data_IF_713313965183
#
_entry.id   IF_713313965183
#
_cell.length_a   1.000
_cell.length_b   1.000
_cell.length_c   1.000
_cell.angle_alpha   90.00
_cell.angle_beta   90.00
_cell.angle_gamma   90.00
#
_symmetry.space_group_name_H-M   'P 1'
#
loop_
_entity.id
_entity.type
_entity.pdbx_description
1 polymer ?
#
# COMPACT_ATOMS: atom_id res chain seq x y z
N UNK A 1 -14.56 0.67 40.00
CA UNK A 1 -14.89 0.06 39.17
C UNK A 1 -14.69 1.06 37.91
N UNK A 2 -13.64 0.36 37.72
CA UNK A 2 -13.46 0.90 35.92
C UNK A 2 -13.64 0.08 34.78
N UNK A 3 -14.30 -0.10 34.02
CA UNK A 3 -15.45 -0.39 33.02
C UNK A 3 -14.31 -1.18 31.85
N UNK A 4 -14.17 -2.37 31.53
CA UNK A 4 -13.27 -3.18 30.62
C UNK A 4 -13.44 -2.44 29.33
N UNK A 5 -11.93 -2.04 28.95
CA UNK A 5 -11.61 -1.72 27.77
C UNK A 5 -11.29 -3.06 26.74
N UNK A 6 -11.90 -3.83 26.46
CA UNK A 6 -11.50 -5.44 26.20
C UNK A 6 -11.92 -5.37 24.22
N UNK A 7 -11.96 -4.58 24.07
CA UNK A 7 -12.97 -4.39 22.53
C UNK A 7 -12.03 -3.15 21.44
N UNK A 8 -10.86 -3.55 21.70
CA UNK A 8 -9.83 -3.27 20.15
C UNK A 8 -8.48 -4.12 19.55
N UNK A 9 -8.87 -4.86 19.14
CA UNK A 9 -8.51 -5.53 18.30
C UNK A 9 -9.06 -6.36 16.99
N UNK A 10 -8.86 -6.11 15.35
CA UNK A 10 -9.36 -6.75 14.62
C UNK A 10 -9.09 -8.43 14.97
N UNK A 11 -7.97 -8.53 15.30
CA UNK A 11 -7.54 -9.73 15.18
C UNK A 11 -8.66 -10.72 16.77
N UNK A 12 -9.69 -11.03 16.57
CA UNK A 12 -10.50 -12.00 17.61
C UNK A 12 -9.85 -13.17 17.95
N UNK A 13 -9.74 -13.83 19.24
CA UNK A 13 -8.79 -14.78 19.38
C UNK A 13 -10.56 -15.30 19.54
N UNK A 14 -11.52 -15.07 19.80
CA UNK A 14 -12.48 -15.72 19.19
C UNK A 14 -13.16 -16.65 17.73
N UNK A 15 -13.46 -17.94 17.72
CA UNK A 15 -14.14 -18.63 16.44
C UNK A 15 -15.37 -17.55 15.96
N UNK A 16 -15.01 -17.90 14.93
CA UNK A 16 -15.91 -16.76 13.95
C UNK A 16 -15.57 -15.24 14.23
N UNK A 17 -14.90 -15.26 14.79
CA UNK A 17 -14.59 -13.59 14.59
C UNK A 17 -13.85 -12.49 13.65
N UNK A 18 -13.72 -12.94 12.50
CA UNK A 18 -13.33 -12.36 11.57
C UNK A 18 -14.27 -12.23 10.26
N UNK A 19 -13.61 -11.22 9.39
CA UNK A 19 -14.35 -10.64 7.85
C UNK A 19 -14.62 -11.69 7.18
N UNK A 20 -15.45 -12.88 6.57
CA UNK A 20 -15.90 -14.33 5.60
C UNK A 20 -15.26 -13.76 4.44
N UNK A 21 -14.22 -13.35 3.70
CA UNK A 21 -13.64 -12.55 2.30
C UNK A 21 -14.52 -14.04 1.71
N UNK A 22 -13.89 -15.01 2.18
CA UNK A 22 -14.21 -16.65 1.13
C UNK A 22 -15.38 -17.18 1.34
N UNK A 23 -16.29 -17.15 1.25
CA UNK A 23 -17.69 -18.73 1.32
C UNK A 23 -17.04 -19.88 1.78
N UNK A 24 -17.48 -19.90 3.25
CA UNK A 24 -17.64 -21.59 3.73
C UNK A 24 -18.59 -22.19 4.77
N UNK A 25 -18.21 -23.39 4.91
CA UNK A 25 -19.27 -23.93 5.38
C UNK A 25 -18.93 -24.85 6.28
N UNK A 26 -19.70 -25.29 7.15
CA UNK A 26 -19.12 -26.51 8.29
C UNK A 26 -19.45 -27.76 8.04
N UNK A 27 -19.00 -28.59 7.65
CA UNK A 27 -19.46 -29.79 7.08
C UNK A 27 -18.26 -30.48 6.82
N UNK A 28 -18.89 -32.03 6.10
CA UNK A 28 -17.68 -32.32 5.18
C UNK A 28 -17.09 -31.75 4.17
N UNK A 29 -15.82 -31.66 3.87
CA UNK A 29 -15.12 -31.46 2.36
C UNK A 29 -16.14 -31.74 1.38
N UNK A 30 -16.28 -31.36 0.46
CA UNK A 30 -16.76 -31.40 -1.00
C UNK A 30 -15.77 -30.73 -1.79
N UNK A 31 -15.49 -31.01 -3.25
CA UNK A 31 -15.56 -31.11 -4.65
C UNK A 31 -15.91 -29.76 -5.27
N UNK A 32 -15.56 -28.82 -4.40
CA UNK A 32 -16.63 -27.34 -4.82
C UNK A 32 -15.63 -26.04 -4.50
N UNK A 33 -16.20 -25.23 -4.86
CA UNK A 33 -15.15 -23.55 -4.55
C UNK A 33 -15.19 -23.38 -2.71
N UNK A 34 -16.30 -24.19 -2.29
CA UNK A 34 -16.54 -23.08 -1.09
C UNK A 34 -15.20 -24.08 0.48
N UNK A 35 -14.93 -23.52 1.05
CA UNK A 35 -14.09 -23.49 2.34
C UNK A 35 -14.88 -24.72 3.09
N UNK A 36 -14.17 -25.20 3.71
CA UNK A 36 -14.92 -26.47 4.64
C UNK A 36 -14.33 -26.74 5.74
N UNK A 37 -15.12 -26.87 6.73
CA UNK A 37 -14.50 -26.79 8.19
C UNK A 37 -15.15 -27.84 8.92
N UNK A 38 -14.66 -28.60 10.09
CA UNK A 38 -15.22 -29.58 10.96
C UNK A 38 -16.09 -28.88 11.64
N UNK A 39 -15.53 -27.48 12.27
CA UNK A 39 -16.03 -26.53 13.32
C UNK A 39 -16.08 -25.24 12.79
N UNK A 40 -16.58 -23.99 13.36
CA UNK A 40 -16.44 -22.80 13.47
C UNK A 40 -14.89 -22.56 13.66
N UNK A 41 -14.30 -22.35 12.51
CA UNK A 41 -12.23 -21.70 12.36
C UNK A 41 -11.75 -20.56 13.57
N UNK A 42 -10.87 -20.77 13.47
CA UNK A 42 -10.27 -19.21 14.28
C UNK A 42 -9.99 -18.88 12.63
N UNK A 43 -9.24 -17.32 12.90
CA UNK A 43 -8.98 -16.59 12.31
C UNK A 43 -7.94 -16.78 10.68
N UNK A 44 -6.50 -17.76 12.01
CA UNK A 44 -6.12 -18.04 10.94
C UNK A 44 -6.14 -19.17 10.37
N UNK A 45 -6.42 -19.92 11.01
CA UNK A 45 -7.22 -21.47 10.23
C UNK A 45 -7.95 -21.04 8.77
N UNK A 46 -8.93 -20.48 8.72
CA UNK A 46 -9.54 -19.50 7.85
C UNK A 46 -9.05 -19.11 6.84
N UNK A 47 -7.80 -18.04 7.05
CA UNK A 47 -6.93 -17.85 5.96
C UNK A 47 -6.20 -18.57 5.66
N UNK A 48 -5.57 -19.74 6.27
CA UNK A 48 -4.66 -20.68 5.58
C UNK A 48 -5.47 -21.70 4.49
N UNK A 49 -6.89 -21.67 4.64
CA UNK A 49 -7.92 -22.66 4.28
C UNK A 49 -8.06 -21.93 2.86
N UNK A 50 -7.92 -20.64 2.44
CA UNK A 50 -8.12 -19.87 1.43
C UNK A 50 -6.92 -20.44 0.50
N UNK A 51 -6.24 -20.66 1.14
CA UNK A 51 -4.56 -20.41 -0.10
C UNK A 51 -4.28 -22.41 0.15
N UNK A 52 -4.63 -23.07 0.86
CA UNK A 52 -4.86 -24.46 0.82
C UNK A 52 -5.25 -25.24 -0.57
N UNK A 53 -7.00 -24.66 -0.24
CA UNK A 53 -7.74 -25.18 -1.33
C UNK A 53 -7.58 -24.33 -2.75
N UNK A 54 -6.77 -23.47 -2.71
CA UNK A 54 -6.24 -22.13 -4.23
C UNK A 54 -5.06 -23.15 -4.22
N UNK A 55 -4.07 -23.99 -3.58
CA UNK A 55 -3.27 -25.02 -3.86
C UNK A 55 -3.48 -26.67 -4.75
N UNK A 56 -4.90 -26.56 -4.17
CA UNK A 56 -5.61 -27.44 -4.93
C UNK A 56 -5.68 -27.77 -6.70
N UNK A 57 -5.91 -26.36 -6.77
CA UNK A 57 -6.52 -25.79 -8.36
C UNK A 57 -5.04 -25.62 -9.23
N UNK A 58 -5.01 -26.30 -10.70
CA UNK A 58 -4.60 -25.13 -11.41
C UNK A 58 -4.67 -23.87 -11.61
N UNK A 59 -3.66 -23.50 -12.92
CA UNK A 59 -3.65 -22.06 -12.67
C UNK A 59 -5.08 -21.26 -13.64
N UNK A 60 -5.54 -22.01 -14.26
CA UNK A 60 -7.15 -22.08 -14.94
C UNK A 60 -8.02 -22.06 -13.77
N UNK A 61 -8.20 -23.13 -13.02
CA UNK A 61 -9.04 -23.51 -12.11
C UNK A 61 -8.88 -22.68 -10.61
N UNK A 62 -8.03 -22.19 -10.80
CA UNK A 62 -7.68 -20.77 -9.32
C UNK A 62 -8.20 -19.75 -9.74
N UNK A 63 -8.42 -19.23 -11.01
CA UNK A 63 -9.41 -17.95 -11.17
C UNK A 63 -10.52 -18.23 -10.84
N UNK A 64 -11.24 -19.19 -11.42
CA UNK A 64 -12.61 -19.41 -11.28
C UNK A 64 -13.29 -19.93 -9.72
N UNK A 65 -12.71 -20.28 -9.27
CA UNK A 65 -12.12 -20.73 -7.45
C UNK A 65 -12.14 -19.02 -7.10
N UNK A 66 -11.10 -18.19 -7.27
CA UNK A 66 -11.15 -17.00 -6.99
C UNK A 66 -12.43 -15.71 -7.53
N UNK A 67 -12.86 -16.28 -8.79
CA UNK A 67 -13.87 -15.30 -9.28
C UNK A 67 -15.23 -15.69 -8.14
N UNK A 68 -15.28 -16.87 -8.11
CA UNK A 68 -16.55 -17.46 -7.08
C UNK A 68 -16.72 -16.71 -5.48
N UNK A 69 -15.64 -17.04 -4.92
CA UNK A 69 -15.89 -15.88 -3.85
C UNK A 69 -15.79 -14.39 -4.01
N UNK A 70 -14.97 -13.85 -4.93
CA UNK A 70 -15.54 -12.77 -5.28
C UNK A 70 -16.64 -11.85 -5.97
N UNK A 71 -17.32 -12.64 -6.52
CA UNK A 71 -18.46 -12.39 -7.03
C UNK A 71 -19.58 -13.04 -6.15
N UNK A 72 -19.61 -13.68 -4.92
CA UNK A 72 -20.13 -13.45 -3.55
C UNK A 72 -20.12 -12.10 -2.69
N UNK A 73 -18.96 -11.65 -2.82
CA UNK A 73 -18.57 -10.84 -1.69
C UNK A 73 -18.81 -9.31 -2.16
N UNK A 74 -19.31 -8.49 -1.01
CA UNK A 74 -20.18 -7.10 -1.52
C UNK A 74 -19.55 -6.13 -2.05
N UNK A 75 -18.41 -5.87 -1.24
CA UNK A 75 -17.55 -5.05 -1.36
C UNK A 75 -16.40 -5.29 -2.29
N UNK A 76 -16.30 -5.38 -3.58
CA UNK A 76 -15.21 -5.46 -4.39
C UNK A 76 -13.95 -5.43 -4.12
N UNK A 77 -13.82 -4.35 -4.19
CA UNK A 77 -12.44 -3.34 -3.79
C UNK A 77 -11.57 -3.94 -2.31
N UNK A 78 -12.30 -4.28 -1.36
CA UNK A 78 -12.24 -4.95 0.08
C UNK A 78 -11.59 -6.07 -0.20
N UNK A 79 -12.14 -7.38 -0.94
CA UNK A 79 -11.42 -8.26 -1.57
C UNK A 79 -10.38 -8.33 -2.15
N UNK A 80 -10.27 -7.43 -2.99
CA UNK A 80 -8.84 -7.58 -4.14
C UNK A 80 -7.99 -6.80 -2.99
N UNK A 81 -8.24 -5.90 -2.22
CA UNK A 81 -7.38 -5.77 -1.89
C UNK A 81 -6.43 -6.43 -0.56
N UNK A 82 -7.42 -7.21 0.54
CA UNK A 82 -7.25 -8.65 1.48
C UNK A 82 -6.58 -9.70 0.21
N UNK A 83 -7.13 -9.82 -0.78
CA UNK A 83 -6.01 -10.99 -1.13
C UNK A 83 -5.21 -10.48 -1.88
N UNK A 84 -4.33 -9.21 -2.16
CA UNK A 84 -3.23 -8.56 -2.74
C UNK A 84 -2.42 -8.50 -1.53
N UNK A 85 -2.93 -8.27 -0.30
CA UNK A 85 -2.50 -8.28 1.09
C UNK A 85 -1.59 -9.76 1.30
N UNK A 86 -2.58 -10.63 1.45
CA UNK A 86 -2.34 -12.06 1.64
C UNK A 86 -1.00 -12.81 0.61
N UNK A 87 -1.67 -12.40 -0.31
CA UNK A 87 -0.62 -13.21 -1.44
C UNK A 87 0.56 -12.59 -1.09
N UNK A 88 0.74 -11.09 -1.36
CA UNK A 88 1.92 -10.32 -1.06
C UNK A 88 3.01 -11.05 -0.41
N UNK A 89 2.76 -11.21 1.28
CA UNK A 89 3.13 -11.64 2.63
C UNK A 89 3.39 -13.12 2.50
N UNK A 90 2.77 -13.90 1.57
CA UNK A 90 2.98 -14.97 1.27
C UNK A 90 4.16 -15.39 -0.13
N UNK A 91 4.40 -14.71 -0.94
CA UNK A 91 5.49 -14.61 -1.84
C UNK A 91 6.70 -14.11 -0.85
N UNK A 92 6.46 -13.09 0.11
CA UNK A 92 7.95 -12.69 1.14
C UNK A 92 8.59 -14.11 1.60
N UNK A 93 7.68 -14.68 2.04
CA UNK A 93 7.93 -16.33 2.97
C UNK A 93 8.51 -16.92 1.89
N UNK A 94 9.44 -17.07 0.80
CA UNK A 94 9.79 -17.52 0.05
C UNK A 94 9.41 -19.05 -0.07
N UNK A 95 7.65 -18.99 -0.80
CA UNK A 95 7.37 -20.34 -1.44
C UNK A 95 7.69 -21.32 -2.38
N UNK A 96 7.66 -22.34 -1.99
CA UNK A 96 8.20 -23.44 -3.12
C UNK A 96 7.96 -23.19 -4.53
N UNK A 97 8.69 -23.39 -5.92
CA UNK A 97 8.56 -23.48 -7.19
C UNK A 97 6.70 -23.09 -7.61
N UNK A 98 6.39 -24.50 -7.26
CA UNK A 98 5.03 -24.38 -7.51
C UNK A 98 4.01 -23.46 -7.04
N UNK A 99 4.34 -23.05 -5.59
CA UNK A 99 3.23 -22.10 -4.84
C UNK A 99 3.63 -21.03 -5.77
N UNK A 100 4.86 -20.87 -5.77
CA UNK A 100 5.00 -19.23 -6.19
C UNK A 100 4.64 -18.81 -7.21
N UNK A 101 4.22 -19.95 -8.20
CA UNK A 101 3.74 -19.75 -9.27
C UNK A 101 2.40 -19.71 -9.55
N UNK A 102 1.43 -20.46 -8.82
CA UNK A 102 -0.01 -19.97 -8.35
C UNK A 102 -0.15 -18.70 -7.56
N UNK A 103 0.76 -18.36 -6.51
CA UNK A 103 0.33 -17.69 -5.58
C UNK A 103 0.36 -16.05 -6.99
N UNK A 104 1.51 -16.04 -7.53
CA UNK A 104 1.74 -15.69 -8.99
C UNK A 104 0.77 -14.94 -10.11
N UNK A 105 0.12 -16.44 -10.31
CA UNK A 105 -1.54 -16.66 -11.12
C UNK A 105 -2.16 -15.75 -10.64
N UNK A 106 -2.51 -16.21 -9.29
CA UNK A 106 -3.54 -14.82 -8.12
C UNK A 106 -3.54 -13.59 -8.52
N UNK A 107 -2.34 -12.90 -8.04
CA UNK A 107 -1.89 -11.89 -8.05
C UNK A 107 -2.23 -11.47 -9.36
N UNK A 108 -2.00 -11.68 -10.29
CA UNK A 108 -2.47 -11.27 -11.77
C UNK A 108 -3.64 -11.06 -12.14
N UNK A 109 -4.29 -12.08 -11.32
CA UNK A 109 -5.69 -11.70 -11.90
C UNK A 109 -6.19 -10.91 -10.71
N UNK A 110 -5.69 -10.71 -9.57
CA UNK A 110 -6.36 -9.83 -8.40
C UNK A 110 -5.77 -8.60 -9.46
N UNK A 111 -4.95 -7.85 -10.10
CA UNK A 111 -4.43 -6.99 -10.70
C UNK A 111 -5.09 -6.84 -11.97
N UNK A 112 -6.01 -7.75 -12.85
CA UNK A 112 -6.25 -7.84 -13.95
C UNK A 112 -7.69 -6.79 -13.90
N UNK A 113 -8.02 -7.57 -12.04
CA UNK A 113 -9.87 -6.95 -11.80
C UNK A 113 -9.83 -5.95 -11.06
N UNK A 114 -8.28 -4.97 -10.63
CA UNK A 114 -8.04 -4.18 -10.03
C UNK A 114 -8.70 -3.21 -11.45
N UNK A 115 -8.30 -3.48 -12.45
CA UNK A 115 -7.87 -2.74 -13.92
C UNK A 115 -8.98 -2.39 -14.21
N UNK A 116 -9.63 -3.55 -14.35
CA UNK A 116 -11.20 -3.69 -14.66
C UNK A 116 -11.90 -2.81 -13.76
N UNK A 117 -11.81 -2.89 -12.66
CA UNK A 117 -13.08 -2.09 -11.92
C UNK A 117 -12.59 -0.80 -12.21
N UNK A 118 -11.55 0.21 -12.02
CA UNK A 118 -10.86 1.49 -12.40
C UNK A 118 -11.51 1.79 -13.68
N UNK A 119 -11.20 0.87 -14.33
CA UNK A 119 -11.98 1.22 -16.02
C UNK A 119 -13.56 1.48 -16.18
N UNK A 120 -14.15 0.82 -15.15
CA UNK A 120 -15.47 0.89 -15.16
C UNK A 120 -15.68 2.18 -14.17
N UNK A 121 -15.15 2.52 -13.34
CA UNK A 121 -14.98 4.18 -12.52
C UNK A 121 -15.01 5.43 -12.88
N UNK A 122 -13.69 4.75 -13.95
CA UNK A 122 -13.99 5.58 -15.04
C UNK A 122 -14.80 6.48 -15.94
N UNK A 123 -15.33 5.02 -16.61
CA UNK A 123 -16.46 5.50 -17.23
C UNK A 123 -17.70 5.43 -16.80
N UNK A 124 -18.38 5.07 -15.70
CA UNK A 124 -18.93 5.59 -14.90
C UNK A 124 -19.46 7.45 -14.48
N UNK A 125 -17.84 7.73 -14.32
CA UNK A 125 -17.68 9.24 -13.87
C UNK A 125 -17.83 10.31 -15.32
N UNK A 126 -17.11 9.80 -16.70
CA UNK A 126 -17.67 9.57 -18.51
C UNK A 126 -18.74 10.06 -18.15
N UNK A 127 -19.78 9.32 -18.31
CA UNK A 127 -20.98 9.27 -18.40
C UNK A 127 -21.88 10.51 -17.42
N UNK A 128 -21.14 10.46 -16.65
CA UNK A 128 -22.08 11.47 -15.49
C UNK A 128 -21.62 12.83 -15.61
N UNK A 129 -20.36 13.18 -16.39
CA UNK A 129 -19.89 14.22 -16.84
C UNK A 129 -20.74 14.67 -18.15
N UNK A 130 -21.19 13.73 -18.43
CA UNK A 130 -21.81 13.94 -20.18
C UNK A 130 -23.13 14.57 -19.78
N UNK A 131 -23.58 13.19 -18.71
CA UNK A 131 -25.21 13.75 -18.05
C UNK A 131 -25.23 15.08 -17.93
N UNK A 132 -24.55 15.19 -16.86
CA UNK A 132 -24.47 16.55 -16.02
C UNK A 132 -24.28 17.98 -16.95
N UNK A 133 -23.36 17.80 -18.30
CA UNK A 133 -23.05 18.73 -19.28
C UNK A 133 -24.49 19.00 -20.35
N UNK A 134 -24.98 17.98 -20.85
CA UNK A 134 -26.03 17.66 -21.65
C UNK A 134 -27.42 18.67 -20.25
N UNK A 135 -27.61 18.24 -19.65
CA UNK A 135 -28.51 18.64 -18.70
C UNK A 135 -28.55 20.41 -18.49
N UNK A 136 -27.18 20.83 -18.48
CA UNK A 136 -27.12 22.02 -18.46
C UNK A 136 -27.26 22.57 -19.85
N UNK A 137 -26.63 22.22 -21.33
CA UNK A 137 -27.33 22.51 -22.86
C UNK A 137 -28.73 22.84 -23.07
N UNK A 138 -29.24 21.38 -22.39
CA UNK A 138 -30.79 21.22 -22.09
C UNK A 138 -31.31 22.22 -21.37
N UNK A 139 -31.33 22.46 -20.48
CA UNK A 139 -31.85 23.69 -19.56
C UNK A 139 -31.42 25.49 -20.27
N UNK A 140 -30.66 25.76 -20.99
CA UNK A 140 -30.01 27.07 -21.60
C UNK A 140 -31.20 27.20 -22.51
N UNK A 141 -32.35 26.35 -23.10
CA UNK A 141 -32.99 26.99 -24.00
C UNK A 141 -34.87 27.55 -22.99
N UNK A 142 -34.56 26.99 -22.03
CA UNK A 142 -36.05 27.45 -21.02
C UNK A 142 -35.60 27.76 -19.38
N UNK A 143 -34.96 27.98 -18.93
CA UNK A 143 -34.33 28.11 -17.85
C UNK A 143 -33.97 29.59 -17.69
N UNK A 144 -34.20 30.32 -16.97
CA UNK A 144 -33.66 31.57 -16.54
C UNK A 144 -31.85 31.71 -16.53
N UNK A 145 -31.43 32.89 -16.34
CA UNK A 145 -29.87 32.96 -16.42
C UNK A 145 -29.35 32.50 -14.50
N UNK A 146 -30.79 32.47 -13.71
CA UNK A 146 -30.01 32.03 -12.19
C UNK A 146 -30.11 30.86 -12.17
N UNK A 147 -31.21 30.17 -12.64
CA UNK A 147 -31.16 28.92 -12.86
C UNK A 147 -30.11 28.27 -13.15
N UNK A 148 -29.72 28.30 -14.38
CA UNK A 148 -28.30 28.14 -15.55
C UNK A 148 -27.15 28.15 -14.28
N UNK A 149 -27.23 29.37 -13.70
CA UNK A 149 -26.04 29.58 -12.53
C UNK A 149 -26.12 28.52 -11.26
N UNK A 150 -27.34 28.14 -10.80
CA UNK A 150 -27.89 27.14 -9.70
C UNK A 150 -27.17 25.74 -10.19
N UNK A 151 -27.59 25.64 -11.56
CA UNK A 151 -27.35 24.26 -12.31
C UNK A 151 -25.81 24.00 -12.34
N UNK A 152 -25.09 24.86 -12.62
CA UNK A 152 -23.67 24.13 -13.10
C UNK A 152 -22.81 24.71 -11.61
N UNK A 153 -23.01 25.17 -10.43
CA UNK A 153 -22.82 25.48 -9.07
C UNK A 153 -22.98 23.63 -8.20
N UNK A 154 -24.26 23.05 -8.58
CA UNK A 154 -24.62 22.41 -8.23
C UNK A 154 -23.66 21.03 -9.15
N UNK A 155 -23.78 21.30 -10.09
CA UNK A 155 -23.06 20.27 -11.26
C UNK A 155 -21.31 20.33 -10.79
N UNK A 156 -20.38 21.27 -10.56
CA UNK A 156 -19.09 21.64 -10.00
C UNK A 156 -19.21 21.35 -8.63
N UNK A 157 -20.04 21.14 -7.99
CA UNK A 157 -19.71 20.59 -6.40
C UNK A 157 -19.93 19.23 -6.50
N UNK A 158 -20.46 18.93 -7.35
CA UNK A 158 -20.75 17.27 -7.43
C UNK A 158 -19.18 16.81 -7.94
N UNK A 159 -19.03 17.89 -8.99
CA UNK A 159 -17.72 16.59 -9.62
C UNK A 159 -16.64 17.07 -8.75
N UNK A 160 -16.61 18.34 -7.57
CA UNK A 160 -15.30 18.81 -7.06
C UNK A 160 -15.33 17.23 -5.85
N UNK A 161 -16.53 17.02 -5.20
CA UNK A 161 -16.47 15.97 -3.90
C UNK A 161 -16.85 14.89 -4.62
N UNK A 162 -16.67 14.30 -6.28
CA UNK A 162 -16.03 13.02 -6.52
C UNK A 162 -14.70 13.22 -6.88
N UNK A 163 -14.04 13.92 -6.71
CA UNK A 163 -12.50 14.68 -7.24
C UNK A 163 -12.12 13.91 -6.20
N UNK A 164 -12.29 14.82 -4.99
CA UNK A 164 -12.18 14.72 -3.58
C UNK A 164 -12.30 13.13 -3.27
N UNK A 165 -13.51 12.34 -3.25
CA UNK A 165 -13.25 10.45 -2.88
C UNK A 165 -12.18 9.38 -4.14
N UNK A 166 -11.95 10.13 -4.95
CA UNK A 166 -10.84 9.76 -5.62
C UNK A 166 -9.88 10.05 -5.17
N UNK A 167 -8.97 11.06 -4.76
CA UNK A 167 -7.82 11.26 -4.60
C UNK A 167 -7.69 10.93 -3.05
N UNK A 168 -8.80 10.91 -2.37
CA UNK A 168 -8.75 10.05 -0.88
C UNK A 168 -8.58 8.80 -1.09
N UNK A 169 -9.23 7.95 -2.10
CA UNK A 169 -8.97 6.68 -2.01
C UNK A 169 -7.81 6.04 -2.84
N UNK A 170 -7.68 7.23 -3.82
CA UNK A 170 -5.81 7.07 -4.17
C UNK A 170 -4.75 7.13 -2.79
N UNK A 171 -5.07 8.17 -1.96
CA UNK A 171 -3.91 8.69 -0.91
C UNK A 171 -4.60 7.15 -0.12
N UNK A 172 -5.10 6.95 -0.31
CA UNK A 172 -5.72 5.44 0.60
C UNK A 172 -5.21 4.20 0.95
N UNK A 173 -4.57 3.98 -0.77
CA UNK A 173 -4.58 2.89 -1.69
C UNK A 173 -2.81 3.07 -1.66
N UNK A 174 -2.41 4.40 -1.72
CA UNK A 174 -0.71 4.72 -1.96
C UNK A 174 -0.34 4.50 -0.32
N UNK A 175 -1.42 4.98 0.50
CA UNK A 175 -0.83 4.79 1.85
C UNK A 175 -1.05 2.80 2.62
N UNK A 176 -1.70 2.35 2.46
CA UNK A 176 -2.04 0.55 2.11
C UNK A 176 -0.67 0.11 1.48
N UNK A 177 -0.63 0.19 0.30
CA UNK A 177 0.84 -0.71 -0.33
C UNK A 177 2.02 0.15 0.37
N UNK A 178 2.11 1.24 0.78
CA UNK A 178 3.45 1.78 1.73
C UNK A 178 3.47 1.11 2.90
N UNK A 179 2.42 0.83 3.97
CA UNK A 179 1.80 0.15 5.45
C UNK A 179 2.42 -1.75 5.02
N UNK A 180 1.69 -1.72 3.83
CA UNK A 180 1.77 -3.58 3.43
C UNK A 180 3.24 -3.65 2.78
N UNK A 181 3.97 -3.11 2.19
CA UNK A 181 5.25 -3.44 1.78
C UNK A 181 5.92 -3.02 2.99
N UNK A 182 6.38 -2.57 4.20
CA UNK A 182 7.17 -2.30 5.31
C UNK A 182 6.90 -1.91 6.26
N UNK A 183 6.20 -2.62 7.19
CA UNK A 183 6.32 -2.29 8.40
C UNK A 183 7.39 -2.65 9.74
N UNK A 184 8.64 -2.23 9.29
CA UNK A 184 9.45 -2.23 10.47
C UNK A 184 9.45 -1.07 11.45
N UNK A 185 9.00 -1.25 12.66
CA UNK A 185 9.07 -0.42 13.38
C UNK A 185 10.04 0.13 14.69
N UNK A 186 11.10 0.12 13.32
CA UNK A 186 12.48 0.75 14.03
C UNK A 186 12.41 2.24 14.91
N UNK A 187 12.65 2.22 16.62
CA UNK A 187 12.75 3.23 16.86
C UNK A 187 13.65 3.84 17.39
N UNK A 188 14.26 4.98 17.24
CA UNK A 188 15.19 5.55 17.87
C UNK A 188 15.61 5.76 19.27
N UNK A 189 16.52 5.02 19.70
CA UNK A 189 16.51 5.26 21.24
C UNK A 189 16.12 6.53 21.94
N UNK A 190 16.85 7.47 21.06
CA UNK A 190 16.29 9.26 21.52
C UNK A 190 16.06 9.85 20.36
N UNK A 191 15.60 11.12 20.66
CA UNK A 191 15.11 11.88 19.51
C UNK A 191 15.71 12.50 18.74
N UNK A 192 16.79 12.97 20.00
CA UNK A 192 18.11 13.64 19.17
C UNK A 192 18.98 13.00 18.44
N UNK A 193 18.70 11.86 18.28
CA UNK A 193 19.57 11.00 16.80
C UNK A 193 18.84 11.14 15.60
N UNK A 194 17.40 11.93 15.74
CA UNK A 194 16.53 11.82 14.32
C UNK A 194 17.68 12.79 13.16
N UNK A 195 18.50 13.85 13.58
CA UNK A 195 19.09 14.54 12.54
C UNK A 195 20.70 13.97 12.89
N UNK A 196 21.09 13.38 13.39
CA UNK A 196 22.36 12.38 13.22
C UNK A 196 22.29 11.01 12.51
N UNK A 197 20.98 10.73 11.87
CA UNK A 197 20.68 9.60 11.32
C UNK A 197 20.29 9.86 9.88
N UNK A 198 19.90 11.26 9.66
CA UNK A 198 19.60 12.08 8.66
C UNK A 198 21.37 12.22 7.90
N UNK A 199 22.52 12.77 8.59
CA UNK A 199 23.80 12.83 8.74
C UNK A 199 23.99 11.99 7.99
N UNK A 200 24.25 10.56 8.73
CA UNK A 200 24.71 9.38 8.18
C UNK A 200 23.86 8.80 6.89
N UNK A 201 22.94 9.19 5.97
CA UNK A 201 22.48 8.82 5.13
C UNK A 201 23.05 9.80 4.31
N UNK A 202 23.18 11.18 4.27
CA UNK A 202 24.26 12.12 3.45
C UNK A 202 25.85 11.82 3.49
N UNK A 203 25.86 11.27 4.68
CA UNK A 203 27.68 10.28 4.48
C UNK A 203 27.81 9.34 3.39
N UNK A 204 26.69 8.33 3.19
CA UNK A 204 26.18 6.92 2.71
C UNK A 204 25.93 7.60 1.48
N UNK A 205 25.24 8.99 0.91
CA UNK A 205 25.22 9.46 -0.35
C UNK A 205 26.71 10.61 -1.16
N UNK A 206 27.46 10.81 0.05
CA UNK A 206 28.37 11.42 -0.79
C UNK A 206 29.73 10.30 -0.39
N UNK A 207 29.72 8.89 -0.39
CA UNK A 207 30.54 8.15 -0.02
C UNK A 207 30.92 7.99 -2.35
N UNK A 208 32.24 8.08 -1.78
CA UNK A 208 33.25 7.70 -3.61
C UNK A 208 33.70 6.38 -3.35
N UNK A 209 33.85 6.02 -4.59
CA UNK A 209 34.55 4.92 -4.43
C UNK A 209 36.10 5.23 -4.64
N UNK A 210 37.29 4.62 -4.24
CA UNK A 210 38.50 5.24 -4.35
C UNK A 210 39.04 5.03 -5.68
N UNK A 211 40.34 5.64 -5.88
CA UNK A 211 40.65 5.84 -7.62
C UNK A 211 41.58 4.31 -8.26
N UNK A 212 41.57 3.25 -7.72
CA UNK A 212 42.10 2.09 -7.46
C UNK A 212 40.76 0.90 -7.27
N UNK A 213 39.83 1.32 -7.29
CA UNK A 213 39.07 0.57 -7.59
C UNK A 213 37.46 0.85 -8.84
N UNK A 214 37.23 1.91 -8.31
CA UNK A 214 36.24 2.68 -9.26
C UNK A 214 36.17 4.44 -9.21
N UNK A 215 37.23 5.21 -9.99
CA UNK A 215 37.76 6.14 -9.71
C UNK A 215 36.07 7.51 -9.72
N UNK A 216 35.68 7.77 -8.06
CA UNK A 216 34.68 8.47 -8.54
C UNK A 216 33.21 8.44 -8.33
N UNK A 217 33.09 6.70 -8.95
CA UNK A 217 31.72 6.31 -8.47
C UNK A 217 30.83 6.37 -7.30
N UNK A 218 29.63 6.60 -7.23
CA UNK A 218 29.05 6.71 -5.71
C UNK A 218 28.80 5.75 -5.58
N UNK A 219 28.38 5.12 -4.59
CA UNK A 219 28.32 3.48 -3.77
C UNK A 219 26.61 3.23 -4.14
N UNK A 220 25.83 4.52 -4.25
CA UNK A 220 24.26 4.44 -4.88
C UNK A 220 24.70 5.41 -6.08
N UNK A 221 24.06 4.81 -6.97
CA UNK A 221 23.95 5.85 -8.34
C UNK A 221 23.26 6.78 -8.61
N UNK A 222 21.86 6.53 -7.53
CA UNK A 222 20.86 7.48 -7.80
C UNK A 222 20.48 7.18 -6.41
N UNK A 223 20.07 8.56 -5.44
CA UNK A 223 19.87 8.57 -3.95
C UNK A 223 19.58 9.81 -3.42
N UNK A 224 18.40 10.05 -4.12
CA UNK A 224 17.78 11.49 -3.80
C UNK A 224 17.15 11.68 -2.57
N UNK A 225 16.71 12.90 -1.81
CA UNK A 225 16.36 13.31 -0.95
C UNK A 225 14.57 13.00 -0.44
N UNK A 226 14.25 12.66 -1.81
CA UNK A 226 12.65 11.72 -1.79
C UNK A 226 12.92 10.37 -1.35
N UNK A 227 14.11 9.50 -1.69
CA UNK A 227 14.34 7.98 -1.60
C UNK A 227 14.68 8.28 -0.26
N UNK A 228 15.88 9.49 0.30
CA UNK A 228 16.06 9.14 1.90
C UNK A 228 14.97 9.32 2.39
N UNK A 229 14.11 10.44 2.60
CA UNK A 229 12.52 10.60 3.53
C UNK A 229 11.77 9.73 3.32
N UNK A 230 11.51 8.97 1.95
CA UNK A 230 10.76 7.29 1.96
C UNK A 230 11.19 6.41 2.74
N UNK A 231 12.79 6.14 2.74
CA UNK A 231 13.21 5.56 3.80
C UNK A 231 12.83 5.57 4.92
N UNK A 232 13.15 7.29 5.70
CA UNK A 232 13.03 7.65 6.94
C UNK A 232 12.07 7.07 7.03
N UNK A 233 10.83 7.79 6.68
CA UNK A 233 9.21 7.64 7.11
C UNK A 233 8.82 6.42 6.76
N UNK A 234 9.10 5.21 6.19
CA UNK A 234 8.84 4.33 6.19
C UNK A 234 9.06 3.14 7.31
N UNK A 235 10.60 3.20 7.29
CA UNK A 235 11.25 2.06 8.42
C UNK A 235 11.57 2.59 10.12
N UNK A 236 11.13 4.29 10.29
CA UNK A 236 11.12 4.82 11.34
C UNK A 236 9.81 5.16 11.91
N UNK A 237 9.80 4.87 12.76
CA UNK A 237 8.50 5.18 13.88
C UNK A 237 8.54 6.65 13.88
N UNK A 238 9.76 6.85 14.00
CA UNK A 238 10.21 8.35 14.32
C UNK A 238 10.39 9.83 13.37
N UNK A 239 10.14 9.42 12.14
CA UNK A 239 9.59 10.25 11.14
C UNK A 239 8.11 10.12 10.69
N UNK A 240 7.51 9.33 11.11
CA UNK A 240 5.59 9.18 10.63
C UNK A 240 4.93 10.09 10.93
N UNK A 241 5.14 11.32 11.75
CA UNK A 241 4.51 12.06 12.72
C UNK A 241 4.81 13.17 11.55
N UNK A 242 5.88 13.32 10.81
CA UNK A 242 6.37 14.65 9.65
C UNK A 242 5.91 13.77 8.31
N UNK A 243 4.90 14.88 7.53
CA UNK A 243 4.98 14.38 5.56
C UNK A 243 5.76 14.37 5.19
N UNK A 244 5.98 13.41 4.31
CA UNK A 244 6.84 12.96 3.16
C UNK A 244 7.77 14.56 2.41
N UNK A 245 6.92 15.15 2.10
CA UNK A 245 7.82 16.59 1.70
C UNK A 245 8.32 17.46 2.37
N UNK A 246 8.06 17.35 3.39
CA UNK A 246 8.54 18.40 4.72
C UNK A 246 9.96 17.57 5.30
N UNK A 247 9.66 16.41 5.15
CA UNK A 247 10.72 15.75 5.51
C UNK A 247 11.82 15.65 4.90
N UNK A 248 11.52 15.34 3.35
CA UNK A 248 12.59 16.07 2.23
C UNK A 248 13.30 17.36 2.35
N UNK A 249 12.00 18.37 2.17
CA UNK A 249 12.93 19.80 3.26
C UNK A 249 14.00 19.63 4.13
N UNK A 250 13.53 18.76 5.57
CA UNK A 250 14.31 18.64 6.21
C UNK A 250 15.32 18.32 6.36
N UNK A 251 15.64 17.41 5.49
CA UNK A 251 17.30 16.50 5.04
C UNK A 251 18.38 17.92 4.03
N UNK A 252 17.46 18.24 3.21
CA UNK A 252 18.02 19.36 2.56
C UNK A 252 18.52 20.39 3.19
N UNK A 253 17.88 20.84 4.12
CA UNK A 253 18.58 22.25 5.07
C UNK A 253 18.88 21.26 5.77
N UNK A 254 19.14 20.41 6.34
CA UNK A 254 20.17 19.62 6.92
C UNK A 254 21.51 19.74 6.57
N UNK A 255 21.19 19.05 4.98
CA UNK A 255 22.24 19.09 4.16
C UNK A 255 23.37 20.24 4.08
N UNK A 256 22.24 21.15 3.68
CA UNK A 256 22.69 22.80 3.56
C UNK A 256 23.43 23.31 4.93
N UNK A 257 23.26 23.00 5.97
CA UNK A 257 24.05 23.31 7.11
C UNK A 257 24.92 21.95 7.73
N UNK A 258 24.93 20.67 6.79
CA UNK A 258 25.91 19.57 7.30
C UNK A 258 27.64 19.98 7.21
N UNK A 259 28.34 20.14 8.53
CA UNK A 259 29.75 20.20 8.07
C UNK A 259 30.11 18.93 7.88
N UNK A 260 30.78 18.61 6.55
CA UNK A 260 31.49 17.57 5.84
C UNK A 260 32.84 17.26 6.38
N UNK A 261 33.29 18.41 6.65
CA UNK A 261 35.00 18.71 7.20
C UNK A 261 34.84 18.66 8.63
N UNK A 262 33.81 18.02 9.94
CA UNK A 262 33.62 18.01 10.84
C UNK A 262 34.41 16.92 11.31
N UNK A 263 35.32 16.46 12.55
CA UNK A 263 36.62 15.53 12.75
C UNK A 263 35.68 14.12 12.73
N UNK A 264 34.53 14.21 13.79
CA UNK A 264 33.71 13.01 13.54
C UNK A 264 33.01 12.59 12.26
N UNK A 265 32.46 13.56 11.41
CA UNK A 265 31.90 12.99 10.16
C UNK A 265 32.96 12.58 8.99
N UNK A 266 34.58 13.21 9.37
CA UNK A 266 35.79 12.49 8.58
C UNK A 266 35.93 11.13 9.20
N UNK A 267 36.03 11.35 10.52
CA UNK A 267 36.29 9.97 11.04
C UNK A 267 35.04 8.48 10.31
N UNK A 268 33.74 8.96 10.12
CA UNK A 268 33.02 8.03 9.88
C UNK A 268 33.03 7.84 8.11
N UNK A 269 33.02 8.92 7.24
CA UNK A 269 33.25 8.97 6.02
C UNK A 269 35.03 7.48 5.99
N UNK A 270 35.86 7.63 6.73
CA UNK A 270 37.14 6.82 6.06
C UNK A 270 36.57 5.65 6.92
N UNK A 271 36.15 5.69 7.51
CA UNK A 271 35.63 3.98 8.17
C UNK A 271 34.73 3.46 7.05
N UNK A 272 33.36 4.24 7.03
CA UNK A 272 32.65 3.34 5.96
C UNK A 272 33.73 3.77 4.19
N UNK A 273 34.14 4.46 3.91
CA UNK A 273 35.03 3.97 2.95
C UNK A 273 36.09 2.60 2.73
N UNK A 274 36.92 2.38 3.84
CA UNK A 274 37.48 1.66 4.71
C UNK A 274 36.72 -0.11 4.23
N UNK A 275 35.11 0.10 5.05
CA UNK A 275 34.31 -0.95 4.98
C UNK A 275 33.74 -1.60 3.87
N UNK A 276 33.54 -0.65 2.84
CA UNK A 276 32.53 -0.90 1.28
C UNK A 276 33.86 -1.17 0.40
N UNK A 277 35.18 -0.79 0.69
CA UNK A 277 36.24 -0.36 -0.26
C UNK A 277 37.66 -0.74 -0.34
N UNK A 278 37.96 -1.02 1.12
CA UNK A 278 39.11 -2.52 1.47
C UNK A 278 38.90 -3.81 2.05
#
# INVERSE_FOLDING_TARGET
MLASFSLRSAYSTQKGGFIPYFQYRIGPYEQDYYLYFREEPFVKRYKNEIFNKLFEYDRNDSKKYLAFHYDAYPDKQDFLQFLQDEISERLERRPGSLQKSKLQAALDWVTEKQREHRAQQELILRQKIEQGVQNIINSQQTATPQEIDNLVKTFSEKLSNEMERIAASAEQGIKEKIAASISSDLELSHPHYKTKFIQFFLVLRALLAPPHIAKGEPLIKNFPYSDMAAILYQYFKDFRDVKLDTLQRNISQINSEFNYKDPKVKKLDEAMQAFFYE
#
